data_IF_583001020882
#
_entry.id   IF_583001020882
#
_cell.length_a   1.000
_cell.length_b   1.000
_cell.length_c   1.000
_cell.angle_alpha   90.00
_cell.angle_beta   90.00
_cell.angle_gamma   90.00
#
_symmetry.space_group_name_H-M   'P 1'
#
loop_
_entity.id
_entity.type
_entity.pdbx_description
1 polymer ?
#
# COMPACT_ATOMS: atom_id res chain seq x y z
N UNK A 1 -11.15 18.65 -18.80
CA UNK A 1 -10.41 18.86 -17.98
C UNK A 1 -9.05 18.42 -18.42
N UNK A 2 -7.63 19.17 -17.56
CA UNK A 2 -6.24 18.90 -17.98
C UNK A 2 -6.45 17.58 -17.47
N UNK A 3 -5.29 16.77 -18.20
CA UNK A 3 -4.59 15.39 -17.89
C UNK A 3 -3.35 15.24 -17.15
N UNK A 4 -3.06 14.60 -16.33
CA UNK A 4 -1.87 14.61 -15.52
C UNK A 4 -0.75 14.26 -16.56
N UNK A 5 0.30 14.85 -16.21
CA UNK A 5 1.18 14.18 -17.21
C UNK A 5 2.67 13.82 -16.32
N UNK A 6 3.33 12.65 -16.71
CA UNK A 6 4.56 11.71 -16.60
C UNK A 6 5.46 12.85 -16.62
N UNK A 7 6.02 13.24 -15.65
CA UNK A 7 7.45 14.19 -15.98
C UNK A 7 8.66 13.59 -16.07
N UNK A 8 8.68 12.16 -15.15
CA UNK A 8 9.67 11.70 -15.15
C UNK A 8 9.38 10.63 -14.91
N UNK A 9 10.13 8.92 -15.05
CA UNK A 9 9.82 7.56 -15.38
C UNK A 9 11.06 7.32 -14.99
N UNK A 10 11.70 6.44 -13.66
CA UNK A 10 12.92 5.32 -13.95
C UNK A 10 12.43 4.48 -12.98
N UNK A 11 13.15 3.17 -13.84
CA UNK A 11 13.34 1.81 -12.96
C UNK A 11 14.16 2.14 -11.93
N UNK A 12 13.97 1.55 -10.19
CA UNK A 12 15.12 2.32 -9.09
C UNK A 12 15.16 0.71 -8.39
N UNK A 13 14.71 -0.03 -8.97
CA UNK A 13 15.34 -1.34 -8.90
C UNK A 13 14.77 -2.94 -9.60
N UNK A 14 15.79 -3.92 -9.61
CA UNK A 14 15.04 -4.70 -10.14
C UNK A 14 16.20 -6.33 -10.11
N UNK A 15 17.12 -6.22 -8.51
CA UNK A 15 18.06 -6.91 -8.32
C UNK A 15 17.54 -8.83 -8.19
N UNK A 16 16.35 -9.14 -7.98
CA UNK A 16 16.01 -9.95 -8.03
C UNK A 16 14.97 -10.72 -8.78
N UNK A 17 14.59 -12.04 -9.27
CA UNK A 17 13.15 -12.18 -9.72
C UNK A 17 12.46 -11.73 -9.73
N UNK A 18 11.94 -11.59 -9.05
CA UNK A 18 10.44 -11.07 -8.39
C UNK A 18 10.80 -9.85 -7.56
N UNK A 19 10.63 -8.54 -8.07
CA UNK A 19 10.88 -7.16 -7.29
C UNK A 19 9.06 -7.00 -7.04
N UNK A 20 8.15 -6.97 -6.12
CA UNK A 20 7.10 -5.95 -6.06
C UNK A 20 6.50 -5.67 -4.29
N UNK A 21 5.46 -5.17 -4.77
CA UNK A 21 4.39 -4.55 -3.67
C UNK A 21 5.08 -3.44 -2.73
N UNK A 22 5.45 -2.14 -4.11
CA UNK A 22 6.17 -1.05 -3.24
C UNK A 22 5.41 -0.72 -1.85
N UNK A 23 6.13 0.58 -1.57
CA UNK A 23 5.96 1.86 -1.08
C UNK A 23 6.86 2.74 -0.90
N UNK A 24 6.17 3.77 -0.75
CA UNK A 24 7.11 5.03 -0.61
C UNK A 24 7.00 6.25 0.42
N UNK A 25 7.92 6.84 1.24
CA UNK A 25 7.67 8.04 1.96
C UNK A 25 8.72 9.02 2.20
N UNK A 26 8.57 9.98 2.74
CA UNK A 26 9.26 11.06 3.36
C UNK A 26 10.39 10.76 4.43
N UNK A 27 11.83 10.89 4.54
CA UNK A 27 12.32 10.87 5.61
C UNK A 27 13.37 11.60 5.51
N UNK A 28 13.24 12.38 7.03
CA UNK A 28 14.15 13.72 6.76
C UNK A 28 14.29 14.64 5.25
N UNK A 29 15.48 14.71 4.85
CA UNK A 29 15.31 15.29 3.48
C UNK A 29 15.40 14.81 2.32
N UNK A 30 15.15 13.38 2.32
CA UNK A 30 15.20 12.04 1.38
C UNK A 30 14.08 11.29 1.15
N UNK A 31 14.22 10.36 0.58
CA UNK A 31 13.40 9.09 0.15
C UNK A 31 13.69 7.62 0.71
N UNK A 32 12.64 7.29 1.63
CA UNK A 32 12.33 5.87 1.69
C UNK A 32 11.49 4.93 0.41
N UNK A 33 12.01 3.89 0.07
CA UNK A 33 10.98 2.80 -1.05
C UNK A 33 11.70 1.42 -0.37
N UNK A 34 10.39 1.00 0.24
CA UNK A 34 10.42 -0.72 0.25
C UNK A 34 9.82 -1.22 -0.81
N UNK A 35 10.21 -2.43 -0.87
CA UNK A 35 9.76 -3.75 -1.78
C UNK A 35 10.27 -4.79 -1.22
N UNK A 36 9.14 -5.92 -1.54
CA UNK A 36 9.52 -7.49 -1.66
C UNK A 36 10.42 -7.78 -2.49
N UNK A 37 11.16 -9.19 -2.16
CA UNK A 37 12.27 -9.15 -3.02
C UNK A 37 12.34 -10.79 -2.77
N UNK A 38 11.36 -11.74 -4.10
CA UNK A 38 11.66 -12.91 -3.82
C UNK A 38 12.37 -14.13 -5.42
N UNK A 39 12.02 -15.09 -5.03
CA UNK A 39 12.28 -16.33 -6.49
C UNK A 39 10.73 -15.92 -7.38
N UNK A 40 9.48 -15.72 -7.23
CA UNK A 40 8.03 -15.19 -7.86
C UNK A 40 7.30 -14.71 -6.88
N UNK A 41 6.19 -14.76 -7.77
CA UNK A 41 4.82 -13.99 -7.36
C UNK A 41 4.13 -14.96 -6.61
N UNK A 42 4.68 -16.19 -6.47
CA UNK A 42 3.86 -17.20 -5.33
C UNK A 42 4.85 -16.91 -3.88
N UNK A 43 3.45 -17.51 -3.17
CA UNK A 43 4.39 -17.74 -1.73
C UNK A 43 6.04 -18.35 -1.77
N UNK A 44 6.18 -17.80 -1.54
CA UNK A 44 8.53 -18.67 -1.11
C UNK A 44 8.92 -17.29 -0.48
N UNK A 45 9.92 -18.35 -0.10
CA UNK A 45 10.62 -17.17 1.58
C UNK A 45 11.00 -15.98 0.77
N UNK A 46 10.79 -14.81 1.35
CA UNK A 46 10.71 -13.59 0.74
C UNK A 46 11.44 -12.40 1.49
N UNK A 47 11.91 -11.38 1.20
CA UNK A 47 12.91 -10.60 2.17
C UNK A 47 12.15 -9.52 1.87
N UNK A 48 12.00 -8.46 2.57
CA UNK A 48 11.93 -6.38 2.24
C UNK A 48 13.30 -6.08 1.97
N UNK A 49 13.34 -5.51 0.72
CA UNK A 49 14.47 -4.29 0.63
C UNK A 49 13.70 -2.57 1.25
N UNK A 50 14.66 -2.04 2.06
CA UNK A 50 14.48 -0.54 2.16
C UNK A 50 15.28 -0.39 2.02
N UNK A 51 14.91 0.80 0.36
CA UNK A 51 16.00 1.22 -0.38
C UNK A 51 15.48 3.27 0.09
N UNK A 52 16.88 3.89 0.19
CA UNK A 52 16.94 5.38 0.13
C UNK A 52 17.25 6.05 -1.07
N UNK A 53 17.13 7.05 -1.18
CA UNK A 53 17.51 8.10 -2.34
C UNK A 53 17.16 9.62 -1.75
N UNK A 54 18.73 10.50 -1.83
CA UNK A 54 18.52 11.88 -1.31
C UNK A 54 17.80 12.72 -2.55
N UNK A 55 17.90 12.44 -3.71
CA UNK A 55 17.34 13.41 -4.91
C UNK A 55 16.79 12.35 -5.48
N UNK A 56 16.17 11.37 -5.32
CA UNK A 56 14.89 10.49 -6.10
C UNK A 56 15.16 9.42 -7.58
N UNK A 57 16.60 9.96 -7.82
CA UNK A 57 17.34 9.62 -9.29
C UNK A 57 17.92 8.04 -9.15
N UNK A 58 19.46 8.60 -7.72
CA UNK A 58 20.14 7.44 -7.22
C UNK A 58 19.73 6.67 -5.87
N UNK A 59 19.18 5.65 -5.98
CA UNK A 59 18.64 4.68 -4.71
C UNK A 59 19.84 3.65 -4.71
N UNK A 60 19.71 3.11 -3.02
CA UNK A 60 20.75 2.31 -2.54
C UNK A 60 19.71 1.53 -1.57
N UNK A 61 19.99 0.21 -1.35
CA UNK A 61 19.57 -0.69 -0.56
C UNK A 61 20.41 -0.32 0.95
N UNK A 62 19.34 -0.29 2.09
CA UNK A 62 19.92 0.43 3.38
C UNK A 62 19.64 -0.62 4.63
N UNK A 63 18.73 -1.61 4.23
CA UNK A 63 18.18 -2.35 5.46
C UNK A 63 17.72 -3.77 3.98
N UNK A 64 17.78 -5.09 4.51
CA UNK A 64 17.23 -6.34 4.18
C UNK A 64 16.68 -6.97 5.70
N UNK A 65 15.66 -7.00 5.60
CA UNK A 65 14.55 -7.51 6.73
C UNK A 65 14.34 -8.71 6.39
N UNK A 66 13.94 -9.99 6.82
CA UNK A 66 13.78 -11.55 6.66
C UNK A 66 13.54 -12.44 8.09
N UNK A 67 12.62 -13.38 7.71
CA UNK A 67 12.51 -14.51 9.03
C UNK A 67 12.71 -15.59 8.08
N UNK A 68 13.81 -16.67 8.95
CA UNK A 68 14.08 -17.30 7.84
C UNK A 68 13.12 -18.71 7.80
N UNK A 69 12.48 -18.66 6.25
CA UNK A 69 11.73 -19.28 5.76
C UNK A 69 10.22 -18.71 5.52
N UNK A 70 9.96 -17.80 5.84
CA UNK A 70 9.13 -17.24 5.93
C UNK A 70 9.29 -16.09 4.24
N UNK A 71 7.99 -16.11 3.94
CA UNK A 71 7.46 -15.31 3.02
C UNK A 71 7.22 -13.62 3.46
N UNK A 72 7.81 -12.96 3.95
CA UNK A 72 7.38 -11.80 3.94
C UNK A 72 6.79 -10.71 3.00
N UNK A 73 6.12 -9.91 3.27
CA UNK A 73 5.20 -9.66 2.11
C UNK A 73 4.56 -8.26 2.40
N UNK A 74 4.23 -7.53 1.13
CA UNK A 74 3.42 -6.16 1.01
C UNK A 74 3.88 -5.52 2.51
N UNK A 75 5.26 -4.89 2.40
CA UNK A 75 6.21 -3.77 3.45
C UNK A 75 5.12 -2.30 2.92
N UNK A 76 4.54 -1.79 3.71
CA UNK A 76 4.05 -0.67 3.93
C UNK A 76 4.71 0.78 5.30
N UNK A 77 4.88 1.55 4.54
CA UNK A 77 5.67 2.72 5.51
C UNK A 77 4.98 3.87 5.61
N UNK A 78 5.55 3.76 7.22
CA UNK A 78 4.68 5.21 7.86
C UNK A 78 5.46 5.94 8.72
N UNK A 79 5.46 7.33 8.87
CA UNK A 79 5.82 7.63 9.88
C UNK A 79 5.29 8.08 11.49
N UNK A 80 5.80 7.96 12.47
CA UNK A 80 5.11 7.82 13.67
C UNK A 80 5.33 9.11 14.08
N UNK A 81 4.47 9.48 15.04
CA UNK A 81 4.62 10.94 15.58
C UNK A 81 5.60 11.11 16.27
N UNK A 82 6.43 10.18 16.77
CA UNK A 82 7.96 10.30 17.78
C UNK A 82 9.21 10.96 16.56
N UNK A 83 8.68 10.27 15.20
CA UNK A 83 9.69 10.40 14.06
C UNK A 83 10.20 9.38 13.55
N UNK A 84 9.57 8.05 14.32
CA UNK A 84 10.30 6.93 13.67
C UNK A 84 9.78 6.69 12.69
N UNK A 85 10.49 5.76 11.75
CA UNK A 85 9.85 4.53 10.96
C UNK A 85 9.45 3.58 11.08
N UNK A 86 8.01 3.43 10.85
CA UNK A 86 7.42 2.30 11.05
C UNK A 86 7.29 1.56 9.49
N UNK A 87 7.23 0.19 9.74
CA UNK A 87 7.44 -0.55 8.31
C UNK A 87 6.05 -1.61 8.88
N UNK A 88 5.25 -1.78 8.22
CA UNK A 88 4.17 -2.76 8.72
C UNK A 88 4.52 -4.02 7.22
N UNK A 89 4.32 -5.41 7.67
CA UNK A 89 4.71 -6.31 6.48
C UNK A 89 3.77 -7.45 7.02
N UNK A 90 3.34 -8.32 6.39
CA UNK A 90 2.73 -9.50 6.34
C UNK A 90 3.37 -10.74 6.43
N UNK A 91 4.09 -11.52 7.28
CA UNK A 91 4.58 -12.95 7.20
C UNK A 91 3.69 -14.19 7.08
N UNK A 92 3.40 -14.44 6.16
CA UNK A 92 3.09 -15.44 5.39
C UNK A 92 4.15 -16.31 5.09
N UNK A 93 3.17 -17.89 6.14
CA UNK A 93 3.46 -19.63 6.53
C UNK A 93 3.31 -20.26 5.63
N UNK A 94 3.90 -20.85 4.89
CA UNK A 94 3.58 -21.89 4.22
C UNK A 94 4.24 -23.17 4.58
N UNK A 95 3.69 -24.65 4.17
CA UNK A 95 4.59 -25.89 3.97
C UNK A 95 5.68 -25.83 3.25
N UNK A 96 6.69 -26.88 3.10
CA UNK A 96 7.77 -27.05 2.72
C UNK A 96 7.81 -27.62 1.17
N UNK A 97 6.65 -27.65 0.56
CA UNK A 97 6.30 -27.49 -0.90
C UNK A 97 5.73 -26.19 -1.40
N UNK A 98 5.60 -25.01 -0.36
CA UNK A 98 5.21 -24.28 -1.08
C UNK A 98 3.88 -23.56 -0.97
N UNK A 99 2.66 -24.76 0.01
CA UNK A 99 1.51 -24.13 -0.25
C UNK A 99 1.32 -22.96 0.91
N UNK A 100 0.70 -22.56 1.02
CA UNK A 100 0.15 -20.89 1.19
C UNK A 100 -0.78 -22.14 2.71
N UNK A 101 -0.29 -21.89 4.03
CA UNK A 101 -0.95 -22.22 5.25
C UNK A 101 -1.94 -21.04 5.69
N UNK A 102 -1.13 -19.72 6.52
CA UNK A 102 -1.97 -18.58 7.21
C UNK A 102 -0.67 -17.47 7.54
N UNK A 103 -1.35 -16.26 8.02
CA UNK A 103 -0.10 -15.21 7.77
C UNK A 103 -0.42 -14.69 9.10
N UNK A 104 0.90 -13.70 9.74
CA UNK A 104 0.86 -12.98 10.68
C UNK A 104 1.49 -11.42 10.57
N UNK A 105 0.76 -10.35 10.56
CA UNK A 105 1.46 -9.32 10.62
C UNK A 105 2.94 -9.04 11.37
N UNK A 106 3.22 -8.17 10.87
CA UNK A 106 4.58 -7.96 11.48
C UNK A 106 4.92 -6.71 11.16
N UNK A 107 5.71 -6.11 12.25
CA UNK A 107 6.13 -4.44 12.19
C UNK A 107 7.40 -4.45 12.50
N UNK A 108 8.78 -3.43 11.92
CA UNK A 108 9.45 -3.07 12.33
C UNK A 108 9.66 -1.64 12.28
N UNK A 109 10.88 -1.44 13.21
CA UNK A 109 10.59 0.30 13.30
C UNK A 109 12.63 0.49 12.77
N UNK A 110 12.53 1.96 12.84
CA UNK A 110 13.62 3.09 12.41
C UNK A 110 13.75 4.28 13.17
N UNK A 111 15.01 4.47 13.93
CA UNK A 111 14.91 5.68 14.14
C UNK A 111 16.14 6.51 12.78
N UNK A 112 17.07 5.66 12.22
CA UNK A 112 17.47 6.49 11.19
C UNK A 112 17.12 6.31 10.05
N UNK A 113 16.02 5.41 9.53
CA UNK A 113 15.66 4.45 8.28
C UNK A 113 16.74 4.13 7.16
N UNK A 114 17.98 3.58 8.10
CA UNK A 114 18.56 2.48 7.70
C UNK A 114 18.55 1.43 8.68
N UNK A 115 18.18 0.96 10.18
CA UNK A 115 18.96 0.13 11.04
C UNK A 115 17.43 -0.04 11.19
N UNK A 116 16.99 -1.14 11.44
CA UNK A 116 15.38 -1.32 11.59
C UNK A 116 15.62 -2.82 12.92
N UNK A 117 14.57 -2.66 13.69
CA UNK A 117 14.32 -3.90 14.76
C UNK A 117 14.27 -5.10 13.81
N UNK A 118 14.23 -6.31 14.56
CA UNK A 118 13.81 -7.15 14.18
C UNK A 118 12.31 -7.35 14.04
N UNK A 119 11.38 -8.29 13.05
CA UNK A 119 10.08 -8.07 13.04
C UNK A 119 9.50 -8.67 14.12
N UNK A 120 8.32 -7.78 14.53
CA UNK A 120 7.62 -8.38 15.93
C UNK A 120 6.33 -8.48 15.11
N UNK A 121 5.78 -9.59 15.78
CA UNK A 121 4.51 -9.73 15.64
C UNK A 121 3.44 -8.41 16.15
N UNK A 122 2.66 -8.11 15.64
CA UNK A 122 1.51 -7.35 16.11
C UNK A 122 0.23 -7.34 15.87
N UNK A 123 -0.44 -8.41 15.60
CA UNK A 123 -1.27 -9.05 15.14
C UNK A 123 -1.85 -10.56 15.20
N UNK A 124 -3.23 -11.26 15.61
CA UNK A 124 -2.95 -11.96 15.64
C UNK A 124 -3.02 -12.89 14.28
N UNK A 125 -2.70 -14.43 14.19
CA UNK A 125 -2.80 -15.28 12.80
C UNK A 125 -4.12 -14.70 12.18
N UNK A 126 -4.24 -15.24 11.05
CA UNK A 126 -4.79 -15.00 9.67
C UNK A 126 -5.19 -13.70 9.52
N UNK A 127 -4.64 -12.56 10.32
CA UNK A 127 -4.82 -11.06 9.86
C UNK A 127 -4.06 -10.33 8.88
N UNK A 128 -4.30 -9.95 7.30
CA UNK A 128 -3.64 -9.25 6.77
C UNK A 128 -3.69 -7.88 7.08
N UNK A 129 -3.02 -7.42 8.14
CA UNK A 129 -2.58 -5.46 8.20
C UNK A 129 -2.12 -4.86 7.08
N UNK A 130 -3.35 -3.97 6.76
CA UNK A 130 -2.78 -3.62 5.13
C UNK A 130 -2.08 -2.26 5.04
N UNK A 131 -1.76 -1.37 5.62
CA UNK A 131 -1.15 0.64 5.34
C UNK A 131 -1.71 0.46 7.14
N UNK A 132 -0.96 1.44 7.61
CA UNK A 132 -1.02 1.82 9.04
C UNK A 132 -0.92 3.41 8.34
N UNK A 133 -2.18 4.47 8.98
CA UNK A 133 -2.03 5.86 8.53
C UNK A 133 -2.54 6.72 9.50
N UNK A 134 -1.11 7.30 10.04
CA UNK A 134 -1.05 8.18 11.77
C UNK A 134 -1.74 9.64 11.66
N UNK A 135 -2.92 9.90 12.50
CA UNK A 135 -3.62 11.26 12.71
C UNK A 135 -3.64 11.17 14.20
N UNK A 136 -3.01 12.38 14.97
CA UNK A 136 -3.42 12.86 15.76
C UNK A 136 -2.38 12.30 17.46
N UNK A 137 -1.43 11.25 17.11
CA UNK A 137 -1.47 10.03 17.49
C UNK A 137 -1.17 8.34 17.40
N UNK A 138 -2.53 8.81 16.85
CA UNK A 138 -3.15 7.25 16.62
C UNK A 138 -2.85 6.54 15.25
N UNK A 139 -2.73 5.46 15.30
CA UNK A 139 -2.34 4.90 13.68
C UNK A 139 -3.77 3.85 13.18
N UNK A 140 -4.21 4.03 12.52
CA UNK A 140 -5.43 3.27 12.09
C UNK A 140 -5.10 2.58 11.00
N UNK A 141 -5.65 1.00 10.81
CA UNK A 141 -5.01 0.32 9.76
C UNK A 141 -6.42 -0.63 9.45
N UNK A 142 -6.67 -1.27 8.11
CA UNK A 142 -7.81 -1.98 8.10
C UNK A 142 -7.10 -3.67 7.69
N UNK A 143 -7.43 -4.49 8.38
CA UNK A 143 -7.25 -5.96 8.26
C UNK A 143 -8.02 -6.61 7.23
N UNK A 144 -7.47 -7.56 6.81
CA UNK A 144 -7.98 -8.57 6.09
C UNK A 144 -7.70 -9.45 6.85
N UNK A 145 -9.55 -10.73 7.06
CA UNK A 145 -9.48 -11.62 8.10
C UNK A 145 -9.95 -12.99 6.83
N UNK A 146 -9.19 -14.19 7.20
CA UNK A 146 -9.67 -14.65 6.21
C UNK A 146 -8.57 -16.18 5.34
N UNK A 147 -8.78 -17.28 4.98
CA UNK A 147 -7.63 -17.62 4.27
C UNK A 147 -8.65 -17.93 2.93
N UNK A 148 -8.37 -17.48 2.06
CA UNK A 148 -8.67 -18.03 1.16
C UNK A 148 -9.62 -16.54 -0.06
N UNK A 149 -10.61 -16.97 -0.68
CA UNK A 149 -11.50 -16.00 -1.90
C UNK A 149 -12.75 -15.56 -1.60
N UNK A 150 -13.39 -16.43 0.31
CA UNK A 150 -14.93 -16.05 0.52
C UNK A 150 -14.95 -16.92 1.61
N UNK A 151 -15.29 -16.24 2.85
CA UNK A 151 -15.44 -15.04 3.20
C UNK A 151 -13.99 -14.19 3.16
N UNK A 152 -13.82 -13.04 3.12
CA UNK A 152 -12.78 -11.73 3.48
C UNK A 152 -13.66 -10.74 3.84
N UNK A 153 -13.01 -10.36 5.31
CA UNK A 153 -14.22 -9.49 6.18
C UNK A 153 -12.89 -8.61 6.32
N UNK A 154 -13.12 -7.11 6.30
CA UNK A 154 -12.41 -6.16 6.65
C UNK A 154 -12.49 -5.37 8.29
N UNK A 155 -11.61 -5.27 8.89
CA UNK A 155 -11.61 -5.32 10.52
C UNK A 155 -10.81 -3.74 10.53
N UNK A 156 -11.24 -2.99 10.86
CA UNK A 156 -10.53 -1.65 11.81
C UNK A 156 -9.80 -1.52 12.75
N UNK A 157 -8.55 -1.26 12.47
CA UNK A 157 -8.08 -1.31 14.35
C UNK A 157 -7.55 0.11 14.40
N UNK A 158 -7.09 0.54 15.41
CA UNK A 158 -6.12 1.50 15.82
C UNK A 158 -5.14 1.18 16.55
N UNK A 159 -4.28 1.83 17.23
CA UNK A 159 -3.11 1.38 17.77
C UNK A 159 -1.92 2.95 17.97
N UNK A 160 -1.53 3.19 19.20
CA UNK A 160 -0.60 4.39 18.95
C UNK A 160 0.87 4.16 19.28
N UNK A 161 1.62 2.85 19.06
CA UNK A 161 2.63 1.88 19.31
C UNK A 161 2.84 1.17 17.99
N UNK A 162 2.03 1.14 17.34
CA UNK A 162 2.35 0.29 16.03
C UNK A 162 2.39 -1.56 16.37
N UNK A 163 2.57 -1.68 17.85
CA UNK A 163 2.93 -2.92 18.63
C UNK A 163 1.32 -3.72 19.27
N UNK A 164 0.73 -3.29 19.79
CA UNK A 164 -0.52 -3.18 20.15
C UNK A 164 -1.49 -2.61 19.69
N UNK A 165 -2.80 -3.59 18.65
CA UNK A 165 -3.98 -2.90 18.09
C UNK A 165 -4.81 -2.97 18.45
N UNK A 166 -5.89 -2.16 18.79
CA UNK A 166 -7.49 -2.63 18.98
C UNK A 166 -8.24 -2.84 18.05
N UNK A 167 -8.97 -3.50 18.20
CA UNK A 167 -10.26 -3.41 17.80
C UNK A 167 -11.33 -2.35 17.43
N UNK A 168 -11.48 -1.77 16.46
CA UNK A 168 -12.59 -0.90 16.12
C UNK A 168 -14.09 -1.09 15.61
N UNK A 169 -13.73 -1.88 14.65
CA UNK A 169 -15.62 -2.49 14.20
C UNK A 169 -15.16 -2.46 12.61
N UNK A 170 -16.02 -3.83 12.05
CA UNK A 170 -15.71 -4.60 10.66
C UNK A 170 -16.65 -3.77 9.82
N UNK A 171 -16.36 -3.94 8.89
CA UNK A 171 -16.72 -3.22 7.20
C UNK A 171 -17.86 -4.50 6.87
N UNK A 172 -19.11 -3.77 7.12
CA UNK A 172 -20.14 -4.51 6.69
C UNK A 172 -20.38 -4.17 5.00
N UNK A 173 -20.13 -4.75 4.21
CA UNK A 173 -20.43 -4.10 2.75
C UNK A 173 -21.63 -4.15 2.56
N UNK A 174 -22.54 -3.89 1.43
CA UNK A 174 -23.65 -3.77 1.55
C UNK A 174 -23.96 -4.78 0.94
N UNK A 175 -25.50 -5.63 0.78
CA UNK A 175 -25.90 -6.67 -0.35
C UNK A 175 -25.07 -8.15 0.08
N UNK A 176 -24.54 -8.71 1.96
CA UNK A 176 -24.10 -9.62 2.21
C UNK A 176 -22.62 -9.76 1.27
N UNK A 177 -21.84 -8.70 1.19
CA UNK A 177 -20.49 -8.81 0.38
C UNK A 177 -19.31 -9.10 1.47
N UNK A 178 -18.74 -10.03 0.83
CA UNK A 178 -17.34 -10.57 1.98
C UNK A 178 -16.42 -10.64 0.95
N UNK A 179 -16.08 -9.65 0.51
CA UNK A 179 -15.05 -9.46 -0.27
C UNK A 179 -14.18 -8.61 -0.09
N UNK A 180 -13.97 -7.53 1.29
CA UNK A 180 -13.40 -6.26 1.31
C UNK A 180 -11.97 -7.28 1.65
N UNK A 181 -10.59 -6.59 1.06
CA UNK A 181 -9.24 -7.06 1.38
C UNK A 181 -8.75 -5.73 1.53
N UNK A 182 -7.65 -5.68 0.34
CA UNK A 182 -6.60 -4.52 0.58
C UNK A 182 -7.16 -3.73 0.70
N UNK A 183 -6.87 -2.54 1.97
CA UNK A 183 -7.64 -1.47 2.17
C UNK A 183 -7.03 -0.13 2.68
N UNK A 184 -6.48 0.91 1.92
CA UNK A 184 -5.73 1.74 2.51
C UNK A 184 -7.31 3.04 3.00
N UNK A 185 -6.38 3.56 4.22
CA UNK A 185 -7.73 4.52 5.32
C UNK A 185 -6.56 5.97 4.70
N UNK A 186 -7.60 6.85 4.91
CA UNK A 186 -6.74 8.29 5.34
C UNK A 186 -7.93 9.24 5.52
N UNK A 187 -6.88 9.97 6.73
CA UNK A 187 -8.32 11.24 7.38
C UNK A 187 -8.28 12.39 7.26
N UNK A 188 -9.23 12.85 6.83
CA UNK A 188 -9.88 14.20 5.98
C UNK A 188 -9.49 15.33 7.12
N UNK A 189 -9.27 16.64 6.75
CA UNK A 189 -9.08 17.79 8.04
C UNK A 189 -10.51 18.16 8.46
N UNK A 190 -11.58 17.56 8.33
CA UNK A 190 -12.83 17.61 9.46
C UNK A 190 -12.66 16.20 10.10
N UNK A 191 -11.52 15.30 9.84
CA UNK A 191 -11.99 14.31 10.57
C UNK A 191 -12.83 13.16 10.45
N UNK A 192 -13.06 12.88 8.74
CA UNK A 192 -13.90 12.32 7.88
C UNK A 192 -12.87 10.68 7.87
N UNK A 193 -12.91 9.46 7.83
CA UNK A 193 -12.36 8.49 7.32
C UNK A 193 -12.23 8.14 6.14
N UNK A 194 -11.94 8.31 5.14
CA UNK A 194 -12.32 7.60 3.56
C UNK A 194 -11.77 6.42 3.88
N UNK A 195 -11.95 5.21 3.06
CA UNK A 195 -11.77 3.96 2.82
C UNK A 195 -11.83 4.13 1.55
N UNK A 196 -10.41 2.89 0.43
CA UNK A 196 -10.36 2.96 -0.45
C UNK A 196 -9.76 0.92 -0.48
N UNK A 197 -11.11 0.16 -0.80
CA UNK A 197 -11.44 -1.01 -0.82
C UNK A 197 -11.15 -1.95 -1.93
N UNK A 198 -10.09 -3.02 -1.91
CA UNK A 198 -10.46 -3.54 -3.05
C UNK A 198 -11.71 -4.67 -2.38
N UNK A 199 -12.39 -5.09 -3.76
CA UNK A 199 -12.18 -4.87 -5.00
C UNK A 199 -12.70 -3.57 -5.60
N UNK A 200 -13.98 -2.91 -4.73
CA UNK A 200 -14.51 -1.77 -5.51
C UNK A 200 -14.95 -1.09 -4.97
N UNK A 201 -14.76 -0.80 -3.61
CA UNK A 201 -15.46 0.30 -2.60
C UNK A 201 -14.85 1.10 -2.04
N UNK A 202 -15.31 2.52 -2.19
CA UNK A 202 -14.87 3.65 -1.26
C UNK A 202 -16.15 3.53 -0.04
N UNK A 203 -15.20 3.59 1.03
CA UNK A 203 -15.84 3.90 2.40
C UNK A 203 -15.77 5.24 3.27
N UNK A 204 -16.58 5.92 3.95
CA UNK A 204 -16.35 6.76 4.93
C UNK A 204 -17.04 6.72 6.37
N UNK A 205 -16.70 6.95 7.14
CA UNK A 205 -17.00 7.58 8.56
C UNK A 205 -16.43 8.76 9.32
N UNK A 206 -17.42 9.28 10.35
CA UNK A 206 -16.78 10.02 11.21
C UNK A 206 -16.57 9.60 12.66
N UNK A 207 -15.32 10.25 13.00
CA UNK A 207 -15.08 9.76 14.81
C UNK A 207 -16.53 9.07 15.45
N UNK A 208 -16.69 7.68 15.98
CA UNK A 208 -15.28 7.05 16.64
C UNK A 208 -15.35 6.04 15.58
N UNK A 209 -15.51 6.62 14.57
CA UNK A 209 -15.14 5.62 13.12
C UNK A 209 -16.07 3.82 13.47
N UNK A 210 -17.50 3.95 13.92
CA UNK A 210 -17.81 2.48 13.90
C UNK A 210 -18.90 2.40 12.93
N UNK A 211 -19.47 3.91 12.48
CA UNK A 211 -20.72 3.26 11.26
C UNK A 211 -20.29 3.89 10.17
N UNK A 212 -19.99 3.02 9.06
CA UNK A 212 -19.40 3.38 8.00
C UNK A 212 -20.46 3.52 6.57
N UNK A 213 -20.57 4.15 5.99
CA UNK A 213 -21.47 4.23 4.61
C UNK A 213 -20.75 3.70 3.53
N UNK A 214 -21.11 2.66 2.43
CA UNK A 214 -19.64 2.46 1.60
C UNK A 214 -20.67 2.75 -0.22
N UNK A 215 -19.72 3.03 -0.40
CA UNK A 215 -20.31 3.29 -1.78
C UNK A 215 -19.63 2.28 -2.85
N UNK A 216 -20.18 1.24 -4.18
CA UNK A 216 -19.41 0.35 -4.63
C UNK A 216 -19.03 1.41 -6.20
N UNK A 217 -17.52 1.17 -6.48
CA UNK A 217 -17.23 1.68 -7.97
C UNK A 217 -17.51 0.58 -9.02
N UNK A 218 -17.02 1.58 -10.34
CA UNK A 218 -17.07 0.74 -11.43
C UNK A 218 -15.99 0.09 -11.76
N UNK A 219 -14.86 -0.11 -11.11
CA UNK A 219 -14.05 -0.21 -11.35
C UNK A 219 -13.49 -1.32 -10.60
N UNK A 220 -12.63 -2.54 -11.02
CA UNK A 220 -11.83 -3.23 -10.30
C UNK A 220 -10.54 -3.16 -9.58
N UNK A 221 -9.87 -2.89 -8.46
CA UNK A 221 -8.87 -2.60 -8.17
C UNK A 221 -7.60 -3.57 -7.13
N UNK A 222 -6.79 -3.72 -7.37
CA UNK A 222 -5.82 -4.86 -7.00
C UNK A 222 -4.61 -3.43 -6.18
N UNK A 223 -4.04 -3.85 -4.87
CA UNK A 223 -3.13 -2.88 -4.16
C UNK A 223 -3.75 -1.37 -3.93
N UNK A 224 -4.86 -1.13 -3.99
CA UNK A 224 -5.11 0.38 -3.99
C UNK A 224 -4.40 1.08 -2.89
N UNK A 225 -3.98 2.66 -3.24
CA UNK A 225 -3.62 3.34 -2.40
C UNK A 225 -4.38 4.67 -2.84
N UNK A 226 -4.67 5.89 -1.74
CA UNK A 226 -4.80 7.33 -2.59
C UNK A 226 -4.04 8.31 -1.29
N UNK A 227 -4.63 9.67 -1.96
CA UNK A 227 -3.58 10.56 -1.41
C UNK A 227 -4.46 11.65 -1.52
N UNK A 228 -4.83 12.86 -0.58
CA UNK A 228 -5.17 13.75 -0.63
C UNK A 228 -4.24 14.79 -0.94
N UNK A 229 -3.99 16.18 -2.13
CA UNK A 229 -3.50 17.16 -2.95
C UNK A 229 -3.98 18.01 -2.05
N UNK A 230 -3.50 18.68 -1.58
CA UNK A 230 -3.88 20.01 -1.31
C UNK A 230 -4.10 21.35 -2.78
N UNK A 231 -5.81 21.87 -2.63
CA UNK A 231 -6.23 22.36 -3.85
C UNK A 231 -6.61 21.36 -5.10
N UNK A 232 -5.94 20.05 -4.93
CA UNK A 232 -6.42 18.79 -6.53
C UNK A 232 -7.00 18.29 -6.02
N UNK A 233 -7.71 17.82 -5.06
CA UNK A 233 -8.93 16.64 -4.33
C UNK A 233 -8.53 15.27 -4.10
N UNK A 234 -8.83 14.54 -3.67
CA UNK A 234 -8.69 13.13 -3.77
C UNK A 234 -7.91 12.41 -5.17
N UNK A 235 -6.85 11.81 -4.74
CA UNK A 235 -5.76 10.83 -6.06
C UNK A 235 -5.95 9.69 -5.60
N UNK A 236 -6.12 8.53 -6.43
CA UNK A 236 -5.70 7.02 -5.97
C UNK A 236 -5.28 6.19 -7.42
N UNK A 237 -4.16 5.45 -7.25
CA UNK A 237 -3.79 4.36 -7.94
C UNK A 237 -3.84 2.95 -7.34
N UNK A 238 -4.34 2.56 -8.35
CA UNK A 238 -4.18 0.52 -8.00
C UNK A 238 -3.92 0.00 -9.61
N UNK A 239 -3.79 -1.69 -9.27
CA UNK A 239 -4.12 -2.21 -10.80
C UNK A 239 -5.43 -2.31 -10.98
N UNK A 240 -5.83 -1.90 -11.79
CA UNK A 240 -6.65 -1.76 -12.95
C UNK A 240 -6.86 -2.28 -14.40
N UNK A 241 -7.56 -2.19 -15.72
CA UNK A 241 -7.07 -2.15 -16.95
C UNK A 241 -6.97 -1.34 -18.02
N UNK A 242 -5.83 -1.01 -18.60
CA UNK A 242 -5.58 -0.50 -19.95
C UNK A 242 -6.57 -0.12 -21.26
N UNK A 243 -6.47 0.06 -21.71
CA UNK A 243 -7.24 0.16 -23.25
C UNK A 243 -7.04 -1.00 -24.21
N UNK A 244 -6.37 -1.80 -23.63
CA UNK A 244 -5.85 -2.79 -24.40
C UNK A 244 -7.00 -3.86 -23.49
N UNK A 245 -7.56 -3.81 -22.54
CA UNK A 245 -8.17 -4.48 -21.55
C UNK A 245 -6.91 -5.48 -20.85
N UNK A 246 -5.55 -5.24 -20.77
CA UNK A 246 -4.36 -5.58 -19.68
C UNK A 246 -4.74 -5.34 -18.56
N UNK A 247 -3.97 -6.00 -17.66
CA UNK A 247 -3.46 -5.08 -16.66
C UNK A 247 -2.58 -4.30 -16.87
N UNK A 248 -3.04 -3.00 -16.17
CA UNK A 248 -2.31 -1.85 -15.83
C UNK A 248 -2.33 -1.35 -14.57
N UNK A 249 -1.07 -0.23 -14.13
CA UNK A 249 -1.22 0.77 -13.08
C UNK A 249 -1.78 1.81 -13.86
N UNK A 250 -3.04 2.15 -13.18
CA UNK A 250 -3.98 3.73 -12.94
C UNK A 250 -4.12 4.56 -12.58
N UNK A 251 -3.70 5.71 -12.23
CA UNK A 251 -3.93 6.44 -11.78
C UNK A 251 -5.29 7.48 -11.80
N UNK A 252 -6.13 7.76 -11.00
CA UNK A 252 -7.43 8.18 -10.82
C UNK A 252 -7.62 9.49 -10.53
N UNK A 253 -8.43 10.40 -10.61
CA UNK A 253 -9.16 10.93 -9.73
C UNK A 253 -10.39 10.64 -8.73
N UNK A 254 -10.21 10.89 -7.40
CA UNK A 254 -11.49 9.86 -6.76
C UNK A 254 -12.30 10.92 -5.81
N UNK A 255 -13.40 10.79 -6.04
CA UNK A 255 -14.34 10.92 -4.83
C UNK A 255 -14.62 10.33 -3.33
N UNK A 256 -15.72 10.71 -2.66
CA UNK A 256 -16.07 9.97 -1.81
C UNK A 256 -16.84 8.69 -2.21
N UNK A 257 -17.30 8.44 -3.60
CA UNK A 257 -18.25 7.75 -3.98
C UNK A 257 -17.69 7.07 -5.62
N UNK A 258 -16.81 7.87 -6.05
CA UNK A 258 -16.13 7.83 -7.74
C UNK A 258 -14.78 7.51 -7.49
N UNK A 259 -14.11 6.67 -8.71
CA UNK A 259 -12.97 6.30 -9.35
C UNK A 259 -12.89 6.77 -10.77
N UNK A 260 -12.27 7.85 -11.16
CA UNK A 260 -12.45 7.75 -12.26
C UNK A 260 -11.35 8.12 -13.25
N UNK A 261 -10.63 6.76 -13.96
CA UNK A 261 -9.28 6.74 -14.25
C UNK A 261 -9.01 8.22 -15.46
N UNK A 262 -7.51 8.62 -15.09
CA UNK A 262 -7.02 9.73 -15.38
C UNK A 262 -5.80 9.71 -16.41
N UNK A 263 -4.76 9.01 -16.05
CA UNK A 263 -3.56 7.94 -16.59
C UNK A 263 -3.54 6.88 -16.30
N UNK A 264 -3.18 6.30 -17.45
CA UNK A 264 -2.64 4.67 -17.30
C UNK A 264 -0.93 4.99 -17.49
N UNK A 265 -0.11 4.27 -16.46
CA UNK A 265 1.17 4.29 -16.10
C UNK A 265 2.42 3.37 -17.33
N UNK A 266 3.23 3.58 -17.67
CA UNK A 266 3.53 2.47 -18.42
C UNK A 266 3.94 0.98 -17.37
N UNK A 267 3.37 -0.08 -17.61
CA UNK A 267 3.07 -0.87 -17.09
C UNK A 267 2.74 -2.55 -17.98
N UNK A 268 2.50 -3.09 -16.91
CA UNK A 268 1.57 -4.83 -17.54
C UNK A 268 2.00 -5.95 -16.92
N UNK A 269 1.37 -6.77 -17.18
CA UNK A 269 1.51 -8.33 -16.52
C UNK A 269 1.67 -7.70 -14.82
N UNK A 270 2.04 -8.58 -14.31
CA UNK A 270 2.28 -8.26 -13.12
C UNK A 270 2.39 -7.00 -12.26
N UNK A 271 1.64 -6.02 -12.14
CA UNK A 271 2.02 -4.61 -11.63
C UNK A 271 0.92 -4.33 -10.48
N UNK A 272 1.57 -2.25 -9.88
CA UNK A 272 1.15 -2.03 -9.47
C UNK A 272 1.55 -1.86 -7.98
N UNK A 273 0.59 -1.69 -6.87
CA UNK A 273 0.66 -1.31 -5.67
C UNK A 273 1.96 0.10 -5.19
N UNK A 274 1.22 1.15 -5.35
CA UNK A 274 1.82 2.13 -5.36
C UNK A 274 1.92 2.87 -4.25
N UNK A 275 2.98 3.56 -3.46
CA UNK A 275 3.37 4.26 -2.67
C UNK A 275 3.21 5.76 -3.03
N UNK A 276 2.44 6.32 -2.85
CA UNK A 276 2.35 7.64 -3.05
C UNK A 276 2.79 8.51 -2.13
N UNK A 277 3.24 9.88 -2.56
CA UNK A 277 3.63 11.02 -1.60
C UNK A 277 3.57 12.57 -2.81
N UNK A 278 2.80 13.17 -2.09
CA UNK A 278 3.10 14.88 -2.79
C UNK A 278 4.02 15.48 -2.41
N UNK A 279 4.65 16.00 -3.00
CA UNK A 279 6.45 16.86 -2.86
C UNK A 279 6.55 17.97 -3.65
N UNK A 280 6.38 19.25 -3.56
CA UNK A 280 7.54 20.16 -4.69
C UNK A 280 6.12 20.59 -5.59
N UNK A 281 5.01 20.23 -5.66
CA UNK A 281 3.72 20.51 -6.74
C UNK A 281 4.08 18.85 -7.55
N UNK A 282 4.40 18.39 -7.12
CA UNK A 282 4.15 16.80 -7.85
C UNK A 282 3.79 15.78 -6.93
N UNK A 283 3.16 15.13 -7.82
CA UNK A 283 2.94 13.26 -7.00
C UNK A 283 3.97 12.31 -7.31
N UNK A 284 4.83 12.14 -6.84
CA UNK A 284 5.71 10.90 -6.48
C UNK A 284 5.15 9.52 -6.20
N UNK A 285 5.25 8.61 -7.00
CA UNK A 285 4.67 7.11 -7.12
C UNK A 285 5.31 6.12 -7.28
N UNK A 286 6.07 5.56 -6.55
CA UNK A 286 5.85 4.10 -6.76
C UNK A 286 5.33 3.30 -7.06
N UNK A 287 5.48 1.77 -8.11
CA UNK A 287 4.84 1.28 -8.37
C UNK A 287 5.51 -0.37 -9.11
N UNK A 288 5.05 -1.34 -9.07
CA UNK A 288 6.60 -2.29 -9.50
C UNK A 288 5.54 -3.20 -10.93
N UNK A 289 5.78 -3.40 -11.96
CA UNK A 289 5.65 -3.97 -12.99
C UNK A 289 6.68 -4.92 -13.99
N UNK A 290 5.82 -5.84 -14.22
CA UNK A 290 6.77 -7.05 -15.60
C UNK A 290 6.49 -6.51 -16.71
N UNK A 291 6.46 -5.62 -17.23
CA UNK A 291 6.27 -5.12 -18.99
C UNK A 291 7.44 -5.09 -19.67
N UNK A 292 8.52 -4.99 -18.88
CA UNK A 292 9.78 -5.56 -19.14
C UNK A 292 10.31 -6.71 -18.95
N UNK A 293 9.81 -7.94 -19.16
CA UNK A 293 10.18 -8.93 -18.75
C UNK A 293 9.71 -9.58 -17.32
N UNK A 294 10.32 -9.18 -16.68
CA UNK A 294 10.42 -9.80 -15.08
C UNK A 294 9.71 -8.42 -14.34
N UNK A 295 9.28 -8.81 -12.66
CA UNK A 295 8.79 -7.52 -12.15
C UNK A 295 9.96 -6.72 -11.45
N UNK A 296 9.93 -5.27 -11.56
CA UNK A 296 11.08 -4.61 -11.37
C UNK A 296 10.14 -3.43 -10.71
N UNK A 297 10.66 -1.95 -9.63
CA UNK A 297 10.05 -1.16 -9.08
C UNK A 297 10.50 -0.28 -10.10
N UNK A 298 9.67 0.92 -9.97
CA UNK A 298 9.92 2.16 -11.14
C UNK A 298 8.97 3.45 -9.91
N UNK A 299 9.76 4.44 -10.27
CA UNK A 299 8.99 5.37 -9.74
C UNK A 299 8.73 6.36 -10.86
N UNK A 300 7.93 7.33 -11.14
CA UNK A 300 7.09 7.87 -11.58
C UNK A 300 7.02 9.35 -10.51
N UNK A 301 7.17 10.69 -11.56
CA UNK A 301 6.98 11.56 -10.70
C UNK A 301 5.93 13.02 -11.59
N UNK A 302 4.58 12.84 -11.42
CA UNK A 302 3.76 13.19 -12.11
C UNK A 302 2.79 14.53 -11.48
N UNK A 303 2.92 15.20 -13.03
CA UNK A 303 2.30 16.79 -12.72
C UNK A 303 1.02 16.23 -12.61
N UNK A 304 -0.08 16.49 -11.52
CA UNK A 304 -1.20 16.93 -11.17
C UNK A 304 -2.28 18.35 -12.06
N UNK A 305 -2.83 17.92 -12.58
CA UNK A 305 -3.80 19.52 -13.00
C UNK A 305 -4.25 20.03 -12.15
N UNK A 306 -4.16 21.48 -11.83
CA UNK A 306 -5.41 22.19 -11.11
C UNK A 306 -6.50 22.06 -11.66
N UNK A 307 -7.43 21.78 -10.20
CA UNK A 307 -8.88 21.74 -10.47
C UNK A 307 -9.41 23.01 -11.48
#
# INVERSE_FOLDING_TARGET
MASPEILSLVKIWDHAPHNAFTDLTRFGQGWLCTCREAAGHEHCPATIRVLQSDDGNTWRNVATIGEEGIDLRDPKLSIMPDGRVMLLTSANFMTDDGQYLTRSPRVCFSDDGVSYTAPARCLAEDHWLWRATWHEGVAYSVSKLGIGTNPRRGFLYSTDDGLDWTYITEFILPNDTWTASETTVRIMPDGEMIALIRPDWIGSSHPPYRDWSFAQIEASLGGPNFISVPERGLWASARGKGEDGKAATILARMTRTSYEPALILPSGGDCSYPGLVWHDDELWMTYYSSHEEKTSIYLARIQLPAT
#
